data_IF_961303154575
#
_entry.id   IF_961303154575
#
_cell.length_a   1.000
_cell.length_b   1.000
_cell.length_c   1.000
_cell.angle_alpha   90.00
_cell.angle_beta   90.00
_cell.angle_gamma   90.00
#
_symmetry.space_group_name_H-M   'P 1'
#
loop_
_entity.id
_entity.type
_entity.pdbx_description
1 polymer ?
#
# COMPACT_ATOMS: atom_id res chain seq x y z
N UNK A 1 -8.48 -0.81 -0.19
CA UNK A 1 -9.63 -1.36 -0.21
C UNK A 1 -10.10 -2.73 1.52
N UNK A 2 -10.96 -3.10 1.20
CA UNK A 2 -11.50 -4.73 1.80
C UNK A 2 -10.88 -4.62 3.59
N UNK A 3 -10.32 -3.34 4.38
CA UNK A 3 -10.65 -3.22 5.44
C UNK A 3 -11.23 -1.67 5.88
N UNK A 4 -11.56 -1.73 6.91
CA UNK A 4 -12.89 -1.62 7.93
C UNK A 4 -14.21 -1.10 7.08
N UNK A 5 -14.31 0.06 6.81
CA UNK A 5 -15.52 0.75 5.82
C UNK A 5 -15.57 1.01 4.11
N UNK A 6 -14.07 0.51 3.88
CA UNK A 6 -13.82 0.59 2.55
C UNK A 6 -13.60 -0.97 1.84
N UNK A 7 -15.11 -1.12 1.90
CA UNK A 7 -15.20 -2.64 1.08
C UNK A 7 -16.28 -2.43 0.11
N UNK A 8 -15.50 -3.20 -1.47
CA UNK A 8 -15.87 -2.88 -1.99
C UNK A 8 -17.60 -3.48 -2.61
N UNK A 9 -17.75 -4.64 -2.09
CA UNK A 9 -19.25 -5.26 -2.15
C UNK A 9 -19.57 -5.26 -0.78
N UNK A 10 -19.67 -4.32 0.02
CA UNK A 10 -20.02 -4.14 1.32
C UNK A 10 -19.60 -5.32 2.32
N UNK A 11 -20.73 -5.89 3.18
CA UNK A 11 -19.98 -7.34 4.20
C UNK A 11 -19.96 -8.19 3.47
N UNK A 12 -20.28 -8.42 2.03
CA UNK A 12 -20.07 -9.62 1.26
C UNK A 12 -18.81 -9.73 0.60
N UNK A 13 -17.51 -8.53 0.65
CA UNK A 13 -16.47 -8.51 0.17
C UNK A 13 -15.47 -9.71 0.77
N UNK A 14 -15.32 -10.07 1.68
CA UNK A 14 -14.74 -11.08 2.36
C UNK A 14 -15.02 -12.09 1.73
N UNK A 15 -16.06 -12.49 1.28
CA UNK A 15 -16.29 -14.06 0.68
C UNK A 15 -15.42 -14.39 -0.62
N UNK A 16 -15.52 -15.50 -0.65
CA UNK A 16 -14.67 -16.19 -1.55
C UNK A 16 -14.86 -15.68 -3.36
N UNK A 17 -16.27 -15.65 -3.62
CA UNK A 17 -16.71 -14.83 -4.39
C UNK A 17 -16.44 -13.66 -4.98
N UNK A 18 -16.08 -12.85 -3.70
CA UNK A 18 -15.86 -11.27 -3.64
C UNK A 18 -14.57 -11.12 -3.60
N UNK A 19 -13.66 -11.37 -3.12
CA UNK A 19 -12.11 -11.33 -2.56
C UNK A 19 -11.34 -10.98 -3.73
N UNK A 20 -11.53 -11.19 -5.61
CA UNK A 20 -11.11 -11.38 -5.85
C UNK A 20 -9.95 -9.93 -6.64
N UNK A 21 -10.84 -8.65 -6.13
CA UNK A 21 -10.22 -7.30 -6.06
C UNK A 21 -9.32 -6.80 -4.95
N UNK A 22 -9.05 -8.21 -3.86
CA UNK A 22 -8.09 -7.74 -2.81
C UNK A 22 -6.59 -8.37 -3.65
N UNK A 23 -5.83 -7.15 -3.68
CA UNK A 23 -4.49 -7.03 -4.26
C UNK A 23 -3.70 -5.59 -4.05
N UNK A 24 -2.63 -5.83 -3.38
CA UNK A 24 -1.33 -4.87 -3.65
C UNK A 24 -1.68 -3.52 -4.85
N UNK A 25 -1.65 -4.48 -5.93
CA UNK A 25 -1.46 -3.64 -7.28
C UNK A 25 -2.87 -2.86 -7.46
N UNK A 26 -3.94 -3.76 -6.61
CA UNK A 26 -5.19 -2.83 -6.74
C UNK A 26 -4.91 -1.84 -5.79
N UNK A 27 -4.81 -2.06 -4.44
CA UNK A 27 -4.28 -0.95 -3.92
C UNK A 27 -3.41 0.18 -3.71
N UNK A 28 -2.77 -0.13 -4.45
CA UNK A 28 -2.09 0.67 -5.23
C UNK A 28 -3.00 1.82 -5.81
N UNK A 29 -3.38 1.15 -6.63
CA UNK A 29 -3.79 2.12 -7.97
C UNK A 29 -5.18 2.95 -7.12
N UNK A 30 -5.73 2.54 -6.50
CA UNK A 30 -6.65 3.02 -5.25
C UNK A 30 -6.01 4.39 -5.21
N UNK A 31 -4.93 4.38 -4.58
CA UNK A 31 -3.86 5.17 -4.11
C UNK A 31 -3.79 6.13 -5.10
N UNK A 32 -3.31 5.89 -6.18
CA UNK A 32 -2.95 7.21 -7.31
C UNK A 32 -4.43 7.73 -7.84
N UNK A 33 -5.44 7.32 -8.19
CA UNK A 33 -6.70 7.66 -8.19
C UNK A 33 -6.95 8.96 -7.18
N UNK A 34 -6.51 8.35 -5.90
CA UNK A 34 -7.26 9.14 -4.76
C UNK A 34 -6.43 10.46 -4.97
N UNK A 35 -4.60 10.77 -4.82
CA UNK A 35 -4.09 11.76 -5.08
C UNK A 35 -4.04 12.64 -6.32
N UNK A 36 -4.69 11.99 -7.22
CA UNK A 36 -4.63 12.71 -8.61
C UNK A 36 -6.63 13.21 -7.78
N UNK A 37 -6.94 12.96 -7.72
CA UNK A 37 -8.28 13.43 -7.09
C UNK A 37 -8.27 14.73 -6.12
N UNK A 38 -7.18 14.52 -5.03
CA UNK A 38 -7.12 15.49 -4.28
C UNK A 38 -6.12 16.46 -4.80
N UNK A 39 -5.64 16.34 -5.42
CA UNK A 39 -4.53 17.34 -6.28
C UNK A 39 -5.54 18.02 -6.96
N UNK A 40 -6.39 17.47 -7.81
CA UNK A 40 -7.39 18.51 -9.07
C UNK A 40 -8.07 19.31 -7.83
N UNK A 41 -8.99 18.83 -6.85
CA UNK A 41 -9.72 19.17 -5.91
C UNK A 41 -9.47 20.79 -5.17
N UNK A 42 -7.64 20.78 -4.88
CA UNK A 42 -7.26 21.43 -3.91
C UNK A 42 -6.13 21.95 -5.24
N UNK A 43 -5.88 22.48 -6.05
CA UNK A 43 -5.49 22.90 -7.45
C UNK A 43 -3.83 22.97 -6.77
N UNK A 44 -3.63 21.66 -6.42
CA UNK A 44 -2.21 21.10 -5.73
C UNK A 44 -1.51 20.62 -6.79
N UNK A 45 -1.03 20.51 -8.37
CA UNK A 45 -1.01 19.29 -9.28
C UNK A 45 0.32 19.63 -8.96
N UNK A 46 1.02 20.65 -8.80
CA UNK A 46 2.33 20.95 -8.57
C UNK A 46 2.97 20.67 -7.21
N UNK A 47 2.44 20.05 -6.21
CA UNK A 47 2.57 19.80 -4.81
C UNK A 47 3.76 19.02 -4.69
N UNK A 48 4.50 18.69 -3.78
CA UNK A 48 5.25 17.39 -4.02
C UNK A 48 3.90 16.03 -3.29
N UNK A 49 4.18 14.69 -3.41
CA UNK A 49 4.02 14.20 -2.71
C UNK A 49 4.32 13.15 -1.89
N UNK A 50 4.26 12.79 -0.43
CA UNK A 50 5.31 11.87 0.36
C UNK A 50 4.66 11.14 1.09
N UNK A 51 4.56 9.40 0.41
CA UNK A 51 4.13 8.50 1.35
C UNK A 51 4.19 8.44 2.67
N UNK A 52 3.60 7.54 3.70
CA UNK A 52 4.10 7.00 5.34
C UNK A 52 3.46 6.27 4.90
N UNK A 53 4.24 4.82 5.73
CA UNK A 53 3.60 3.95 6.46
C UNK A 53 4.10 3.06 7.24
N UNK A 54 4.03 2.03 7.76
CA UNK A 54 4.35 0.80 8.40
C UNK A 54 4.00 -0.52 8.65
N UNK A 55 4.93 -1.11 8.79
CA UNK A 55 4.71 -2.69 8.34
C UNK A 55 4.25 -3.25 6.79
N UNK A 56 2.94 -3.87 6.78
CA UNK A 56 2.80 -3.73 5.58
C UNK A 56 2.10 -2.15 4.59
N UNK A 57 1.46 -1.71 5.71
CA UNK A 57 1.80 0.24 5.02
C UNK A 57 2.85 0.25 4.62
N UNK A 58 4.31 0.27 4.93
CA UNK A 58 5.70 0.65 4.89
C UNK A 58 5.78 -0.30 3.48
N UNK A 59 5.10 -1.22 2.95
CA UNK A 59 5.70 -1.66 2.05
C UNK A 59 4.71 -1.32 0.85
N UNK A 60 3.39 -1.27 1.57
CA UNK A 60 2.75 -0.30 0.42
C UNK A 60 3.62 1.14 -0.18
N UNK A 61 4.34 2.04 1.26
CA UNK A 61 4.51 3.42 0.66
C UNK A 61 5.69 2.61 -0.40
N UNK A 62 6.45 2.24 -0.23
CA UNK A 62 7.93 1.58 -1.12
C UNK A 62 7.41 1.35 -2.49
N UNK A 63 6.24 0.47 -2.10
CA UNK A 63 5.87 0.49 -3.80
C UNK A 63 5.74 1.10 -4.40
N UNK A 64 4.40 2.01 -3.63
CA UNK A 64 4.40 3.12 -4.12
C UNK A 64 5.00 4.15 -4.84
N UNK A 65 6.23 4.33 -3.97
CA UNK A 65 7.64 5.15 -4.93
C UNK A 65 8.13 4.37 -6.14
N UNK A 66 8.48 3.16 -5.67
CA UNK A 66 8.91 2.46 -6.91
C UNK A 66 7.51 2.58 -8.25
N UNK A 67 6.39 2.02 -7.63
CA UNK A 67 5.33 1.96 -9.22
C UNK A 67 5.18 3.16 -10.29
N UNK A 68 4.85 4.09 -8.91
CA UNK A 68 4.53 5.50 -9.62
C UNK A 68 5.25 7.18 -9.18
N UNK A 69 6.62 7.00 -9.26
CA UNK A 69 7.69 8.06 -9.48
C UNK A 69 7.03 9.26 -9.90
N UNK A 70 6.39 9.56 -10.88
CA UNK A 70 5.72 10.63 -11.50
C UNK A 70 4.74 11.03 -10.59
N UNK A 71 3.98 10.13 -9.69
CA UNK A 71 2.84 10.44 -8.84
C UNK A 71 3.90 10.99 -7.36
N UNK A 72 4.05 10.33 -6.75
CA UNK A 72 4.51 9.87 -5.18
C UNK A 72 6.29 10.74 -5.72
N UNK A 73 6.65 11.83 -5.15
CA UNK A 73 8.04 12.35 -5.13
C UNK A 73 9.10 11.58 -3.83
N UNK A 74 8.52 11.06 -2.85
CA UNK A 74 8.92 10.20 -1.81
C UNK A 74 8.29 8.98 -0.69
N UNK A 75 8.81 8.41 0.03
CA UNK A 75 8.36 7.62 0.85
C UNK A 75 9.00 7.05 2.02
N UNK A 76 8.25 7.37 3.19
CA UNK A 76 8.45 6.52 4.30
C UNK A 76 8.25 5.26 4.57
N UNK A 77 9.24 4.19 4.53
CA UNK A 77 8.30 2.75 4.38
C UNK A 77 9.02 2.43 5.85
N UNK A 78 8.43 2.46 6.72
CA UNK A 78 9.40 2.41 8.18
C UNK A 78 8.38 1.25 9.05
N UNK A 79 9.53 -0.35 9.36
CA UNK A 79 9.61 -1.22 9.64
C UNK A 79 8.99 -1.97 8.77
N UNK A 80 8.94 -1.91 7.55
CA UNK A 80 8.53 -2.29 5.93
C UNK A 80 9.46 -4.32 5.96
N UNK A 81 8.59 -5.20 5.79
CA UNK A 81 9.39 -6.29 5.85
C UNK A 81 9.60 -7.08 4.14
N UNK A 82 9.87 -6.11 3.43
CA UNK A 82 10.38 -5.85 1.82
C UNK A 82 10.95 -7.61 1.42
N UNK A 83 12.09 -7.72 1.98
CA UNK A 83 12.59 -9.36 1.97
C UNK A 83 11.68 -10.64 2.28
N UNK A 84 11.46 -10.24 3.57
CA UNK A 84 10.69 -11.60 4.16
C UNK A 84 9.17 -11.80 3.13
N UNK A 85 8.71 -10.64 2.73
CA UNK A 85 7.41 -10.78 2.23
C UNK A 85 7.64 -11.23 0.77
N UNK A 86 8.75 -11.02 0.38
CA UNK A 86 9.32 -11.30 -1.06
C UNK A 86 9.67 -12.85 -1.07
N UNK A 87 9.53 -13.47 0.46
CA UNK A 87 10.00 -14.79 0.06
C UNK A 87 11.70 -15.15 0.55
N UNK A 88 11.90 -14.01 0.32
CA UNK A 88 14.13 -14.06 0.49
C UNK A 88 14.06 -13.68 2.02
N UNK A 89 15.74 -14.34 2.28
CA UNK A 89 15.85 -14.50 3.82
C UNK A 89 15.64 -15.20 4.58
N UNK A 90 16.04 -15.56 5.80
CA UNK A 90 15.76 -17.13 6.46
C UNK A 90 15.13 -16.78 7.23
N UNK A 91 13.54 -18.26 7.32
CA UNK A 91 12.46 -18.56 7.31
C UNK A 91 12.35 -18.73 9.04
N UNK A 92 13.66 -18.88 9.75
CA UNK A 92 13.62 -18.80 11.00
C UNK A 92 13.99 -17.68 11.61
N UNK A 93 14.08 -16.67 11.07
CA UNK A 93 14.53 -15.18 11.37
C UNK A 93 13.42 -14.33 12.33
N UNK A 94 12.40 -14.43 11.94
CA UNK A 94 11.74 -13.86 12.98
C UNK A 94 11.42 -14.19 14.07
N UNK A 95 11.31 -15.63 14.51
CA UNK A 95 11.24 -16.09 16.12
C UNK A 95 12.68 -16.07 16.60
N UNK A 96 14.01 -16.15 16.01
CA UNK A 96 15.14 -16.00 16.38
C UNK A 96 15.51 -14.58 16.65
N UNK A 97 14.81 -13.27 16.22
CA UNK A 97 15.04 -12.26 16.86
C UNK A 97 13.76 -11.87 17.78
N UNK A 98 13.17 -12.90 18.19
CA UNK A 98 12.44 -12.39 19.38
C UNK A 98 12.67 -12.79 20.55
N UNK A 99 13.27 -14.35 20.49
CA UNK A 99 13.70 -14.92 21.50
C UNK A 99 15.52 -14.64 22.11
#
# INVERSE_FOLDING_TARGET
RYYGKSLPNGKLSTTIENIGLLSVEQALADFVMLIKEVKADFQAEKCPVIVFGSSYGGLLSAYMRIKYPDIVDGALASSAPLYSASGSGDRNKFFADVT
#
